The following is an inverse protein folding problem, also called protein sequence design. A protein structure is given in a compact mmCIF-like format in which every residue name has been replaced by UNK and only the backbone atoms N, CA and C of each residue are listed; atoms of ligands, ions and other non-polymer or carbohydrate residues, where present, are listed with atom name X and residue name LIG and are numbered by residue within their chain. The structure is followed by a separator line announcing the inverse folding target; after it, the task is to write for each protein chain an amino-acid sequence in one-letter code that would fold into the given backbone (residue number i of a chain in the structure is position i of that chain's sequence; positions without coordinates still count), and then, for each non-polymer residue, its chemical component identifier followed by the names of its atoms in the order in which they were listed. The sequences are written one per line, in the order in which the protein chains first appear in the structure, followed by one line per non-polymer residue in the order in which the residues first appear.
data_IF_849864271049
#
_entry.id   IF_849864271049
#
_cell.length_a   1.000
_cell.length_b   1.000
_cell.length_c   1.000
_cell.angle_alpha   90.00
_cell.angle_beta   90.00
_cell.angle_gamma   90.00
#
_symmetry.space_group_name_H-M   'P 1'
#
loop_
_entity.id
_entity.type
_entity.pdbx_description
1 polymer ?
#
# COMPACT_ATOMS: atom_id res chain seq x y z
N UNK A 1 5.93 7.95 -31.26
CA UNK A 1 5.96 6.87 -30.49
C UNK A 1 4.95 7.10 -29.34
N UNK A 2 3.83 6.17 -29.09
CA UNK A 2 2.85 6.30 -27.96
C UNK A 2 3.57 5.94 -27.15
N UNK A 3 3.66 6.50 -26.35
CA UNK A 3 4.16 6.39 -24.46
C UNK A 3 3.63 5.48 -23.83
N UNK A 4 4.30 4.00 -23.26
CA UNK A 4 3.79 3.16 -22.53
C UNK A 4 3.51 3.71 -21.48
N UNK A 5 3.42 4.93 -21.18
CA UNK A 5 2.79 5.78 -19.50
C UNK A 5 1.93 5.24 -19.41
N UNK A 6 0.59 4.59 -19.85
CA UNK A 6 -0.32 4.14 -19.24
C UNK A 6 -0.98 2.87 -18.52
N UNK A 7 -0.26 2.35 -18.65
CA UNK A 7 0.17 0.98 -17.68
C UNK A 7 0.33 0.96 -16.25
N UNK A 8 0.80 1.97 -16.14
CA UNK A 8 2.09 2.16 -14.45
C UNK A 8 1.06 2.83 -13.85
N UNK A 9 -0.21 3.71 -14.29
CA UNK A 9 -0.73 4.75 -13.69
C UNK A 9 -2.22 3.85 -13.00
N UNK A 10 -2.08 2.76 -13.19
CA UNK A 10 -3.31 2.05 -12.71
C UNK A 10 -3.09 1.64 -11.07
N UNK A 11 -4.22 1.39 -10.10
CA UNK A 11 -4.91 1.24 -8.65
C UNK A 11 -4.40 -0.50 -8.89
N UNK A 12 -3.60 -1.26 -7.82
CA UNK A 12 -3.17 -1.94 -7.60
C UNK A 12 -4.15 -3.04 -7.36
N UNK A 13 -5.72 -2.32 -6.87
CA UNK A 13 -6.47 -3.55 -6.32
C UNK A 13 -7.65 -3.38 -7.40
N UNK A 14 -7.59 -4.49 -7.83
CA UNK A 14 -8.69 -5.28 -8.82
C UNK A 14 -9.74 -4.96 -8.64
N UNK A 15 -10.88 -4.63 -9.91
CA UNK A 15 -11.89 -3.84 -10.57
C UNK A 15 -12.11 -2.83 -9.35
N UNK A 16 -11.04 -1.68 -9.00
CA UNK A 16 -11.02 -0.23 -8.92
C UNK A 16 -11.25 0.64 -10.21
N UNK A 17 -12.28 1.00 -9.91
CA UNK A 17 -12.90 2.13 -11.12
C UNK A 17 -12.93 3.16 -10.93
N UNK A 18 -12.17 3.73 -9.62
CA UNK A 18 -11.93 5.22 -9.44
C UNK A 18 -10.73 5.65 -10.43
N UNK A 19 -10.50 7.07 -10.24
CA UNK A 19 -9.43 7.84 -11.18
C UNK A 19 -8.55 8.06 -10.15
N UNK A 20 -7.61 7.25 -11.01
CA UNK A 20 -6.24 7.56 -10.15
C UNK A 20 -5.88 9.15 -10.70
N UNK A 21 -5.93 9.77 -8.92
CA UNK A 21 -5.21 11.25 -9.21
C UNK A 21 -3.99 11.46 -8.42
N UNK A 22 -3.16 10.27 -7.74
CA UNK A 22 -2.14 10.28 -7.57
C UNK A 22 -1.44 9.51 -7.75
N UNK A 23 -0.14 9.52 -7.64
CA UNK A 23 0.74 8.51 -8.60
C UNK A 23 2.07 8.58 -7.41
N UNK A 24 2.24 6.91 -6.93
CA UNK A 24 3.88 6.96 -6.14
C UNK A 24 4.56 5.85 -6.58
N UNK A 25 6.15 6.44 -6.72
CA UNK A 25 7.61 5.95 -7.15
C UNK A 25 7.81 4.98 -5.50
N UNK A 26 7.99 3.38 -6.15
CA UNK A 26 8.62 3.00 -4.96
C UNK A 26 10.23 3.01 -4.88
N UNK A 27 10.37 2.06 -3.75
CA UNK A 27 12.11 2.11 -3.85
C UNK A 27 12.67 1.16 -4.56
N UNK A 28 11.59 0.17 -5.24
CA UNK A 28 12.66 -0.63 -6.29
C UNK A 28 11.73 -0.02 -7.63
N UNK A 29 11.37 0.81 -7.83
CA UNK A 29 11.59 2.20 -8.89
C UNK A 29 9.99 1.53 -9.87
N UNK A 30 9.11 1.19 -9.00
CA UNK A 30 7.65 1.01 -9.84
C UNK A 30 7.06 1.97 -9.65
N UNK A 31 5.95 2.49 -10.32
CA UNK A 31 4.84 3.17 -10.29
C UNK A 31 3.65 2.21 -9.24
N UNK A 32 2.67 3.32 -9.08
CA UNK A 32 1.82 2.63 -8.00
C UNK A 32 0.74 3.94 -8.07
N UNK A 33 -0.22 3.37 -8.57
CA UNK A 33 -1.61 4.27 -8.79
C UNK A 33 -2.28 4.54 -7.45
N UNK A 34 -2.86 5.80 -6.97
CA UNK A 34 -3.89 5.65 -6.00
C UNK A 34 -4.84 6.35 -6.08
N UNK A 35 -5.58 7.07 -4.77
CA UNK A 35 -6.64 8.12 -4.92
C UNK A 35 -6.33 8.72 -3.35
N UNK A 36 -6.76 10.12 -4.05
CA UNK A 36 -6.08 11.26 -2.64
C UNK A 36 -7.31 10.90 -1.60
N UNK A 37 -8.43 11.04 -2.31
CA UNK A 37 -9.92 10.38 -1.59
C UNK A 37 -9.76 9.47 -0.58
N UNK A 38 -9.51 8.32 -0.61
CA UNK A 38 -9.16 7.03 -0.25
C UNK A 38 -7.76 7.34 1.15
N UNK A 39 -6.81 7.77 0.39
CA UNK A 39 -5.59 8.50 1.41
C UNK A 39 -6.19 9.09 2.39
N UNK A 40 -6.61 10.34 2.52
CA UNK A 40 -7.23 11.09 3.30
C UNK A 40 -8.18 10.18 4.21
N UNK A 41 -9.15 9.34 3.65
CA UNK A 41 -9.75 9.04 4.73
C UNK A 41 -9.37 7.81 5.98
N UNK A 42 -8.38 6.98 5.19
CA UNK A 42 -7.82 5.81 5.77
C UNK A 42 -6.56 6.21 6.59
N UNK A 43 -5.71 7.25 5.81
CA UNK A 43 -4.63 7.65 7.12
C UNK A 43 -4.66 8.79 6.37
N UNK A 44 -4.30 9.70 7.57
CA UNK A 44 -4.13 11.49 7.76
C UNK A 44 -2.46 11.24 7.67
N UNK A 45 -1.40 10.23 7.90
CA UNK A 45 -0.15 10.20 7.45
C UNK A 45 0.58 10.31 5.92
N UNK A 46 -0.30 9.48 5.69
CA UNK A 46 0.29 9.05 3.51
C UNK A 46 0.23 10.17 3.02
N UNK A 47 1.43 10.45 2.38
CA UNK A 47 1.71 11.33 1.99
C UNK A 47 0.82 11.27 0.20
N UNK A 48 0.46 12.50 0.86
CA UNK A 48 -0.79 13.36 0.06
C UNK A 48 0.04 14.78 -1.10
N UNK A 49 -0.84 14.96 -2.26
CA UNK A 49 -0.45 15.66 -3.13
C UNK A 49 -0.66 16.95 -2.74
N UNK A 50 0.10 18.02 -2.81
CA UNK A 50 0.71 19.26 -1.94
C UNK A 50 -1.35 20.33 -1.86
N UNK A 51 -1.59 20.62 -0.80
CA UNK A 51 -2.75 21.52 -1.10
C UNK A 51 -2.30 22.89 -1.52
N UNK A 52 -3.07 23.80 -2.62
CA UNK A 52 -2.73 24.91 -2.70
C UNK A 52 -4.34 25.34 -3.17
N UNK A 53 -3.99 26.67 -2.43
CA UNK A 53 -5.67 27.40 -2.03
C UNK A 53 -6.55 26.41 -1.37
N UNK A 54 -6.72 25.49 -0.35
CA UNK A 54 -7.24 24.47 0.16
C UNK A 54 -7.54 23.37 -0.66
N UNK A 55 -7.56 22.84 -1.81
CA UNK A 55 -7.50 21.89 -2.55
C UNK A 55 -6.33 21.35 -3.19
N UNK A 56 -6.49 19.99 -2.68
CA UNK A 56 -5.88 18.51 -3.12
C UNK A 56 -5.27 18.70 -5.02
N UNK A 57 -3.89 19.43 -4.95
CA UNK A 57 -3.32 19.24 -6.66
C UNK A 57 -2.66 18.50 -6.86
N UNK A 58 -2.62 17.19 -7.76
CA UNK A 58 -1.97 16.06 -8.02
C UNK A 58 -0.87 16.45 -8.62
N UNK A 59 0.18 15.79 -7.89
CA UNK A 59 1.46 16.58 -8.09
C UNK A 59 2.01 16.03 -9.59
N UNK A 60 2.47 17.28 -10.16
CA UNK A 60 3.04 16.70 -11.67
C UNK A 60 4.04 15.46 -11.76
N UNK A 61 4.40 15.10 -11.05
CA UNK A 61 5.54 13.97 -10.61
C UNK A 61 5.22 13.23 -9.84
N UNK A 62 5.62 12.10 -9.72
CA UNK A 62 5.45 10.90 -8.98
C UNK A 62 5.75 10.96 -7.68
N UNK A 63 5.40 11.41 -6.47
CA UNK A 63 6.17 10.87 -5.28
C UNK A 63 6.81 9.78 -5.04
N UNK A 64 7.62 9.80 -4.45
CA UNK A 64 9.00 8.66 -3.92
C UNK A 64 8.71 8.40 -2.51
N UNK A 65 8.45 7.15 -2.65
CA UNK A 65 8.30 6.56 -1.39
C UNK A 65 9.55 5.57 -0.88
N UNK A 66 9.58 5.38 0.12
CA UNK A 66 11.19 4.20 0.54
C UNK A 66 10.11 2.80 0.26
N UNK A 67 9.14 2.32 0.60
CA UNK A 67 8.91 0.98 0.39
C UNK A 67 8.51 0.36 -1.02
N UNK A 68 8.92 -0.74 -0.69
CA UNK A 68 8.73 -1.81 -1.93
C UNK A 68 7.24 -1.55 -2.53
N UNK A 69 7.48 -1.62 -3.90
CA UNK A 69 6.11 -2.25 -4.77
C UNK A 69 5.30 -2.84 -3.84
N UNK A 70 5.89 -4.06 -3.38
CA UNK A 70 4.50 -5.10 -3.11
C UNK A 70 4.14 -4.95 -2.23
N UNK A 71 5.03 -3.91 -0.66
CA UNK A 71 4.63 -3.54 0.41
C UNK A 71 3.19 -2.32 -0.20
N UNK A 72 3.33 -1.46 -1.01
CA UNK A 72 2.68 -0.27 -1.22
C UNK A 72 1.51 -1.22 -1.98
N UNK A 73 1.53 -1.97 -2.96
CA UNK A 73 0.18 -2.68 -3.26
C UNK A 73 -0.77 -3.56 -2.15
N UNK A 74 0.32 -4.26 -1.38
CA UNK A 74 -0.86 -4.34 -0.30
C UNK A 74 -1.41 -3.23 0.60
N UNK A 75 -0.64 -2.22 0.79
CA UNK A 75 -1.53 -1.25 1.56
C UNK A 75 -2.23 -0.38 0.81
N UNK A 76 -2.24 -0.49 -0.66
CA UNK A 76 -3.25 -0.13 -1.04
C UNK A 76 -4.62 -0.16 -1.08
N UNK A 77 -4.47 -2.16 -0.91
CA UNK A 77 -6.05 -2.56 -0.60
C UNK A 77 -6.35 -2.45 0.93
N UNK A 78 -6.13 -2.04 2.07
CA UNK A 78 -6.63 -1.50 2.68
C UNK A 78 -7.04 -0.37 2.91
N UNK A 79 -6.53 0.78 1.70
CA UNK A 79 -7.70 1.82 1.45
C UNK A 79 -8.76 1.45 0.58
N UNK A 80 -8.98 -0.09 0.31
CA UNK A 80 -10.37 -0.01 -0.35
C UNK A 80 -10.89 -1.31 0.72
N UNK A 81 -11.54 -1.04 1.97
CA UNK A 81 -12.37 -1.77 2.56
C UNK A 81 -13.37 -2.84 2.29
N UNK A 82 -13.79 -2.68 0.68
CA UNK A 82 -14.86 -3.44 0.20
C UNK A 82 -14.07 -4.00 -1.39
N UNK A 83 -12.81 -3.84 -1.02
CA UNK A 83 -12.23 -5.18 -2.31
C UNK A 83 -11.62 -6.37 -0.90
N UNK A 84 -11.59 -7.30 -1.28
CA UNK A 84 -10.68 -7.93 -0.69
C UNK A 84 -9.14 -7.97 -0.46
N UNK A 85 -8.64 -8.40 0.71
CA UNK A 85 -7.10 -8.18 0.72
C UNK A 85 -6.82 -9.76 -0.02
N UNK A 86 -5.46 -8.94 -0.35
CA UNK A 86 -4.31 -9.82 -1.26
C UNK A 86 -4.51 -11.45 -0.64
N UNK A 87 -4.91 -12.58 -1.09
CA UNK A 87 -4.32 -14.25 -0.08
C UNK A 87 -2.96 -13.39 0.52
N UNK A 88 -3.05 -13.52 1.88
CA UNK A 88 -1.58 -13.26 2.74
C UNK A 88 -0.56 -14.41 3.27
N UNK A 89 -1.29 -15.72 3.05
CA UNK A 89 -0.75 -16.74 3.58
C UNK A 89 0.14 -17.26 2.83
N UNK A 90 1.05 -16.86 2.04
CA UNK A 90 2.14 -16.79 1.47
C UNK A 90 3.23 -15.72 1.47
N UNK A 91 2.65 -14.50 2.24
CA UNK A 91 4.01 -13.59 2.04
C UNK A 91 4.95 -14.16 3.35
N UNK A 92 5.94 -13.80 2.74
CA UNK A 92 7.85 -13.97 3.59
C UNK A 92 7.84 -13.15 4.45
N UNK A 93 8.13 -13.81 5.53
CA UNK A 93 8.22 -13.32 6.90
C UNK A 93 8.48 -11.51 6.82
N UNK A 94 10.01 -11.54 6.04
CA UNK A 94 10.64 -10.46 6.27
C UNK A 94 9.53 -9.18 5.20
N UNK A 95 8.56 -9.46 4.21
CA UNK A 95 7.29 -8.57 3.33
C UNK A 95 6.38 -8.57 4.51
N UNK A 96 6.69 -9.43 6.01
CA UNK A 96 5.42 -9.20 6.49
C UNK A 96 5.73 -7.81 7.73
N UNK A 97 7.25 -7.91 7.98
CA UNK A 97 7.99 -6.99 8.77
C UNK A 97 7.80 -5.68 7.86
N UNK A 98 7.74 -5.92 6.75
CA UNK A 98 7.93 -4.55 6.04
C UNK A 98 6.90 -4.52 5.79
N UNK A 99 5.80 -4.49 5.61
CA UNK A 99 4.68 -4.64 6.03
C UNK A 99 3.72 -3.38 7.04
N UNK A 100 4.03 -4.55 8.23
CA UNK A 100 3.76 -3.69 9.62
C UNK A 100 4.48 -2.93 9.97
N UNK A 101 6.12 -2.09 9.62
CA UNK A 101 6.49 -0.87 9.58
C UNK A 101 5.71 0.25 8.88
N UNK A 102 5.49 -0.16 7.40
CA UNK A 102 5.29 0.50 6.84
C UNK A 102 3.69 1.06 7.11
N UNK A 103 2.56 -0.01 7.28
CA UNK A 103 1.80 0.01 8.28
C UNK A 103 0.87 1.12 9.85
N UNK A 104 2.52 0.70 10.66
CA UNK A 104 2.54 1.69 11.67
C UNK A 104 2.82 2.93 10.85
N UNK A 105 3.66 3.41 10.50
CA UNK A 105 4.41 4.77 9.61
C UNK A 105 2.91 5.61 9.55
N UNK A 106 2.16 4.88 8.61
CA UNK A 106 0.76 5.54 8.22
C UNK A 106 -0.06 5.09 8.74
N UNK A 107 -0.37 4.27 10.20
CA UNK A 107 -1.31 4.32 10.86
C UNK A 107 -2.43 3.55 10.74
N UNK A 108 -2.65 2.98 9.80
CA UNK A 108 -3.32 1.79 9.16
C UNK A 108 -3.00 0.55 10.32
N UNK A 109 -4.18 1.00 11.08
CA UNK A 109 -4.69 -0.25 12.63
C UNK A 109 -5.30 -1.35 11.74
N UNK A 110 -5.83 -1.53 11.05
CA UNK A 110 -6.25 -2.91 10.41
C UNK A 110 -5.04 -3.90 9.59
N UNK A 111 -4.47 -3.14 9.29
CA UNK A 111 -2.80 -3.93 8.70
C UNK A 111 -2.18 -4.11 9.70
N UNK A 112 -1.74 -3.36 10.74
CA UNK A 112 -1.15 -3.58 11.87
C UNK A 112 -1.69 -4.90 12.59
N UNK A 113 -3.21 -4.74 13.04
CA UNK A 113 -3.66 -6.05 13.24
C UNK A 113 -3.31 -7.59 12.47
N UNK A 114 -4.09 -7.24 11.36
CA UNK A 114 -3.77 -8.08 10.46
C UNK A 114 -2.05 -8.72 10.26
N UNK A 115 -0.59 -7.68 10.53
CA UNK A 115 0.50 -8.79 10.54
C UNK A 115 1.03 -9.27 11.62
N UNK A 116 0.17 -8.43 12.79
CA UNK A 116 0.57 -9.21 14.23
C UNK A 116 -0.12 -10.29 14.37
N UNK A 117 -1.15 -11.13 13.97
CA UNK A 117 -1.81 -12.06 14.10
C UNK A 117 -0.83 -13.00 13.20
N UNK A 118 -0.88 -12.92 11.92
CA UNK A 118 -0.09 -13.14 11.07
C UNK A 118 1.22 -13.83 11.71
N UNK A 119 2.14 -12.55 12.16
CA UNK A 119 3.48 -12.91 13.13
C UNK A 119 3.29 -14.09 14.14
N UNK A 120 2.15 -14.10 14.77
CA UNK A 120 1.88 -15.13 15.87
C UNK A 120 1.75 -16.10 15.36
N UNK A 121 0.95 -16.76 14.47
CA UNK A 121 1.15 -17.91 13.54
C UNK A 121 2.47 -18.73 13.19
N UNK A 122 3.23 -17.57 12.73
CA UNK A 122 4.74 -18.21 12.07
C UNK A 122 5.29 -18.82 13.57
N UNK A 123 5.70 -17.70 14.38
CA UNK A 123 5.90 -18.05 15.65
C UNK A 123 5.94 -19.22 16.53
N UNK A 124 5.01 -19.16 16.39
CA UNK A 124 3.83 -20.51 17.06
C UNK A 124 3.93 -22.20 15.74
N UNK A 125 4.12 -21.93 14.59
CA UNK A 125 4.15 -22.69 13.79
C UNK A 125 5.91 -23.67 13.89
N UNK A 126 6.28 -22.43 14.46
CA UNK A 126 8.07 -22.52 14.55
C UNK A 126 8.49 -23.29 15.83
N UNK A 127 7.33 -23.19 16.81
CA UNK A 127 7.39 -24.16 17.95
C UNK A 127 7.35 -25.76 17.89
N UNK A 128 6.28 -25.81 16.71
CA UNK A 128 5.57 -27.06 16.52
C UNK A 128 6.67 -27.70 15.58
N UNK A 129 7.31 -27.70 14.84
CA UNK A 129 8.19 -28.10 13.89
C UNK A 129 9.40 -28.48 14.50
N UNK A 130 9.74 -28.28 15.94
CA UNK A 130 11.18 -28.97 16.68
C UNK A 130 10.51 -29.95 17.77
N UNK A 131 9.53 -30.24 18.01
CA UNK A 131 8.84 -31.39 18.86
C UNK A 131 8.71 -33.08 18.09
#
# INVERSE_FOLDING_TARGET
MPTDKAKYRQCPVVDCSETVDIIFKSSDGKLIGAHCARLCQYSPFFPLAPVEDGVLVPPKEPLELAEASEVLKILMHYFHPKHPLPETDLIPISRLEALAEAARKYDLHSAIEVCRLAMMYVCHCSIHIYD
#
